data_IF_012962598619
#
_entry.id   IF_012962598619
#
_cell.length_a   1.000
_cell.length_b   1.000
_cell.length_c   1.000
_cell.angle_alpha   90.00
_cell.angle_beta   90.00
_cell.angle_gamma   90.00
#
_symmetry.space_group_name_H-M   'P 1'
#
loop_
_entity.id
_entity.type
_entity.pdbx_description
1 polymer ?
#
# COMPACT_ATOMS: atom_id res chain seq x y z
N UNK A 1 -6.01 0.91 7.85
CA UNK A 1 -6.60 0.35 6.64
C UNK A 1 -7.12 1.37 6.33
N UNK A 2 -7.45 1.29 4.88
CA UNK A 2 -7.93 2.44 4.13
C UNK A 2 -7.88 1.77 2.79
N UNK A 3 -9.51 1.95 2.40
CA UNK A 3 -10.09 1.63 1.32
C UNK A 3 -9.95 0.42 1.02
N UNK A 4 -9.36 -0.77 2.16
CA UNK A 4 -9.99 -2.15 1.97
C UNK A 4 -10.87 -2.70 3.16
N UNK A 5 -12.16 -3.82 2.64
CA UNK A 5 -12.76 -4.37 2.98
C UNK A 5 -12.11 -5.32 4.20
N UNK A 6 -11.05 -5.62 3.88
CA UNK A 6 -10.55 -6.65 4.73
C UNK A 6 -10.78 -8.17 4.57
N UNK A 7 -11.52 -8.87 3.53
CA UNK A 7 -12.47 -10.13 3.71
C UNK A 7 -11.62 -11.34 3.35
N UNK A 8 -10.32 -10.63 2.62
CA UNK A 8 -9.34 -11.60 2.49
C UNK A 8 -8.30 -11.55 3.11
N UNK A 9 -7.88 -12.56 4.06
CA UNK A 9 -6.93 -12.63 4.76
C UNK A 9 -5.81 -11.80 4.48
N UNK A 10 -5.46 -11.83 3.10
CA UNK A 10 -3.85 -11.03 3.45
C UNK A 10 -3.50 -9.64 4.08
N UNK A 11 -4.64 -8.61 4.11
CA UNK A 11 -4.38 -7.65 5.04
C UNK A 11 -5.06 -8.17 5.94
N UNK A 12 -5.90 -8.24 6.59
CA UNK A 12 -6.79 -9.26 7.73
C UNK A 12 -5.97 -9.49 9.07
N UNK A 13 -4.94 -10.56 8.50
CA UNK A 13 -3.79 -11.06 9.64
C UNK A 13 -3.24 -10.03 10.17
N UNK A 14 -3.17 -8.54 9.61
CA UNK A 14 -2.22 -7.59 9.84
C UNK A 14 -3.00 -6.30 11.33
N UNK A 15 -4.26 -6.75 10.92
CA UNK A 15 -5.26 -6.22 12.05
C UNK A 15 -5.92 -7.12 13.04
N UNK A 16 -5.79 -8.73 12.85
CA UNK A 16 -5.43 -9.47 13.78
C UNK A 16 -4.39 -9.39 15.00
N UNK A 17 -3.44 -9.04 14.53
CA UNK A 17 -1.92 -8.61 15.33
C UNK A 17 -2.32 -8.10 15.83
N UNK A 18 -2.23 -6.33 15.10
CA UNK A 18 -2.74 -5.01 16.02
C UNK A 18 -3.63 -5.53 17.10
N UNK A 19 -4.77 -5.65 16.60
CA UNK A 19 -5.47 -6.66 18.13
C UNK A 19 -4.93 -7.21 19.27
N UNK A 20 -4.06 -8.52 19.01
CA UNK A 20 -3.53 -9.25 19.68
C UNK A 20 -2.48 -8.47 20.67
N UNK A 21 -1.76 -7.44 19.75
CA UNK A 21 -1.14 -6.77 20.66
C UNK A 21 -1.53 -5.28 21.51
N UNK A 22 -3.07 -5.06 21.75
CA UNK A 22 -3.63 -4.21 22.31
C UNK A 22 -3.46 -2.56 21.83
N UNK A 23 -2.64 -2.28 19.78
CA UNK A 23 -2.98 -1.20 19.37
C UNK A 23 -4.03 -0.82 18.86
N UNK A 24 -4.30 0.26 18.89
CA UNK A 24 -5.73 0.82 18.36
C UNK A 24 -5.75 0.80 16.74
N UNK A 25 -6.56 0.33 16.20
CA UNK A 25 -7.08 -0.03 14.76
C UNK A 25 -7.92 1.31 14.38
N UNK A 26 -7.42 1.89 13.26
CA UNK A 26 -8.32 2.86 12.33
C UNK A 26 -8.76 2.27 11.20
N UNK A 27 -9.82 2.56 10.55
CA UNK A 27 -10.05 2.04 9.75
C UNK A 27 -10.93 3.68 8.93
N UNK A 28 -10.58 3.85 7.42
CA UNK A 28 -11.25 4.30 6.41
C UNK A 28 -11.57 3.79 5.16
N UNK A 29 -12.71 3.47 5.25
CA UNK A 29 -13.69 2.63 4.35
C UNK A 29 -15.17 2.89 4.78
N UNK A 30 -15.98 2.79 3.51
CA UNK A 30 -17.41 2.96 2.95
C UNK A 30 -17.92 1.54 3.56
N UNK A 31 -18.93 1.50 4.30
CA UNK A 31 -20.00 0.35 4.60
C UNK A 31 -19.25 -0.67 5.33
N UNK A 32 -19.42 -2.23 5.51
CA UNK A 32 -19.00 -3.22 6.37
C UNK A 32 -17.41 -3.82 5.95
N UNK A 33 -16.65 -3.76 7.27
CA UNK A 33 -15.22 -4.33 7.03
C UNK A 33 -15.03 -5.84 8.31
N UNK A 34 -14.59 -6.23 7.42
CA UNK A 34 -14.20 -7.84 8.36
C UNK A 34 -13.81 -7.12 9.98
N UNK A 35 -12.93 -6.53 9.69
CA UNK A 35 -12.36 -5.95 11.10
C UNK A 35 -13.40 -4.78 12.18
N UNK A 36 -14.96 -4.48 11.49
CA UNK A 36 -15.19 -3.83 11.84
C UNK A 36 -15.21 -3.88 13.97
N UNK A 37 -15.34 -5.04 14.24
CA UNK A 37 -15.37 -5.54 15.99
C UNK A 37 -13.87 -5.51 16.44
N UNK A 38 -12.83 -5.31 15.73
CA UNK A 38 -11.59 -4.77 15.92
C UNK A 38 -11.22 -3.42 16.15
N UNK A 39 -11.83 -2.70 15.38
CA UNK A 39 -11.74 -0.88 15.51
C UNK A 39 -11.82 -0.50 16.72
N UNK A 40 -10.87 0.59 17.04
CA UNK A 40 -10.91 1.63 18.05
C UNK A 40 -11.77 2.81 17.27
N UNK A 41 -11.44 2.70 15.77
CA UNK A 41 -12.01 4.06 15.10
C UNK A 41 -12.65 3.68 13.40
N UNK A 42 -13.65 4.43 13.15
CA UNK A 42 -13.83 4.22 11.55
C UNK A 42 -14.56 5.14 11.39
N UNK A 43 -14.33 5.64 9.85
CA UNK A 43 -14.38 6.61 9.11
C UNK A 43 -14.85 6.57 8.16
N UNK A 44 -16.05 6.63 7.59
CA UNK A 44 -16.86 6.43 6.03
C UNK A 44 -16.94 7.79 5.70
N UNK A 45 -15.65 8.03 5.14
CA UNK A 45 -15.81 9.08 4.01
C UNK A 45 -14.31 8.71 3.53
N UNK A 46 -14.68 8.83 1.91
CA UNK A 46 -13.78 9.13 0.88
C UNK A 46 -12.01 9.01 0.98
N UNK A 47 -11.21 8.15 0.83
CA UNK A 47 -9.39 8.41 1.48
C UNK A 47 -9.11 9.64 0.88
N UNK A 48 -9.48 10.31 0.06
CA UNK A 48 -9.15 11.40 -0.63
C UNK A 48 -9.58 12.89 0.21
N UNK A 49 -10.74 12.64 1.08
CA UNK A 49 -11.51 14.15 1.96
C UNK A 49 -10.99 13.56 3.10
N UNK A 50 -10.83 12.47 3.85
CA UNK A 50 -10.46 12.42 4.87
C UNK A 50 -8.70 12.29 5.20
N UNK A 51 -7.90 12.62 4.22
CA UNK A 51 -6.19 13.03 4.35
C UNK A 51 -6.44 14.26 3.31
N UNK A 52 -6.96 14.84 3.00
CA UNK A 52 -6.84 16.22 2.27
C UNK A 52 -5.24 16.96 3.12
N UNK A 53 -6.07 16.82 4.57
CA UNK A 53 -4.81 17.80 5.13
C UNK A 53 -3.36 17.66 5.20
N UNK A 54 -3.57 16.33 4.56
CA UNK A 54 -1.71 15.37 4.46
C UNK A 54 -1.57 16.02 3.18
N UNK A 55 -2.01 16.72 2.50
CA UNK A 55 -0.94 16.94 1.35
C UNK A 55 -0.18 18.53 1.22
N UNK A 56 -0.23 18.99 2.82
CA UNK A 56 1.48 19.71 2.61
C UNK A 56 2.62 18.86 1.86
N UNK A 57 3.17 19.51 1.15
CA UNK A 57 4.14 19.03 0.44
C UNK A 57 5.54 18.70 1.91
N UNK A 58 5.43 17.31 1.73
CA UNK A 58 6.23 16.74 2.36
C UNK A 58 7.67 16.69 2.01
N UNK A 59 8.77 16.83 2.24
CA UNK A 59 10.24 16.65 1.93
C UNK A 59 10.73 15.52 1.76
N UNK A 60 9.99 14.74 0.97
CA UNK A 60 10.65 13.27 0.74
C UNK A 60 12.12 13.15 -0.41
N UNK A 61 12.81 13.92 0.44
CA UNK A 61 14.20 13.58 -0.43
C UNK A 61 15.52 12.80 0.26
N UNK A 62 14.77 11.18 -0.18
CA UNK A 62 15.59 9.96 0.47
C UNK A 62 14.63 9.37 -0.61
N UNK A 63 15.07 8.64 -1.70
CA UNK A 63 14.38 7.37 -2.20
C UNK A 63 15.24 6.12 -1.42
N UNK A 64 13.56 5.24 -0.91
CA UNK A 64 14.07 4.17 -0.09
C UNK A 64 14.64 3.35 -1.31
N UNK A 65 15.81 2.80 -1.32
CA UNK A 65 15.95 1.92 -2.39
C UNK A 65 15.31 0.54 -1.97
N UNK A 66 14.42 -0.24 -2.12
CA UNK A 66 13.94 -0.93 -1.49
C UNK A 66 15.31 -2.21 -2.85
N UNK A 67 15.91 -3.21 -2.37
CA UNK A 67 17.04 -4.09 -2.66
C UNK A 67 15.80 -5.03 -2.69
N UNK A 68 15.67 -5.17 -4.15
CA UNK A 68 14.84 -6.88 -4.85
C UNK A 68 16.36 -7.46 -4.34
N UNK A 69 15.93 -8.48 -3.75
CA UNK A 69 17.02 -9.63 -3.76
C UNK A 69 18.02 -9.68 -4.87
N UNK A 70 19.09 -9.43 -4.20
CA UNK A 70 20.56 -10.00 -4.68
C UNK A 70 20.40 -11.58 -5.13
N UNK A 71 20.62 -12.51 -5.94
CA UNK A 71 20.72 -13.89 -6.18
C UNK A 71 22.32 -13.48 -6.73
N UNK A 72 22.79 -13.92 -5.92
CA UNK A 72 24.25 -14.00 -5.98
C UNK A 72 24.23 -15.62 -6.74
N UNK A 73 24.69 -15.72 -8.33
CA UNK A 73 24.82 -16.29 -8.96
C UNK A 73 26.71 -16.21 -9.12
N UNK A 74 27.30 -16.89 -8.30
CA UNK A 74 28.73 -17.30 -8.21
C UNK A 74 29.04 -18.06 -9.80
N UNK A 75 29.27 -17.39 -10.95
CA UNK A 75 29.88 -17.14 -11.69
C UNK A 75 29.97 -16.51 -12.54
N UNK A 76 30.97 -15.87 -13.12
CA UNK A 76 31.90 -14.48 -13.78
C UNK A 76 31.58 -14.38 -14.98
N UNK A 77 31.25 -13.26 -15.42
CA UNK A 77 31.66 -12.51 -16.56
C UNK A 77 30.47 -11.43 -16.64
N UNK A 78 31.15 -9.99 -16.49
CA UNK A 78 30.31 -8.89 -16.94
C UNK A 78 29.64 -8.54 -18.09
N UNK A 79 28.12 -8.46 -18.46
CA UNK A 79 27.37 -7.71 -19.35
C UNK A 79 26.40 -6.69 -18.92
N UNK A 80 27.29 -5.13 -18.62
CA UNK A 80 25.97 -4.62 -18.40
C UNK A 80 24.69 -4.77 -19.43
N UNK A 81 23.69 -4.79 -19.41
CA UNK A 81 22.32 -4.39 -20.29
C UNK A 81 21.24 -4.06 -19.56
N UNK A 82 20.56 -2.95 -20.39
CA UNK A 82 19.30 -2.48 -19.71
C UNK A 82 18.53 -1.83 -18.46
N UNK A 83 18.54 -0.50 -18.54
CA UNK A 83 17.66 -0.07 -17.65
C UNK A 83 16.72 -0.23 -18.32
N UNK A 84 15.54 -0.74 -17.46
CA UNK A 84 14.19 -1.27 -18.12
C UNK A 84 13.58 0.17 -17.89
N UNK A 85 12.94 1.35 -18.51
CA UNK A 85 12.59 2.32 -18.56
C UNK A 85 10.60 2.13 -18.27
N UNK A 86 10.47 1.97 -17.36
CA UNK A 86 8.95 1.97 -17.02
C UNK A 86 8.09 3.13 -17.78
N UNK A 87 7.83 3.41 -18.78
CA UNK A 87 7.18 4.17 -19.59
C UNK A 87 6.00 3.13 -20.10
N UNK A 88 5.02 3.22 -19.04
CA UNK A 88 3.47 3.06 -19.56
C UNK A 88 3.23 3.94 -19.80
N UNK A 89 2.49 4.85 -21.01
CA UNK A 89 1.45 5.46 -21.38
C UNK A 89 0.01 5.03 -21.08
N UNK A 90 -0.54 5.96 -20.72
CA UNK A 90 -2.29 6.03 -20.17
C UNK A 90 -2.75 6.46 -21.22
N UNK A 91 -2.99 5.43 -22.54
CA UNK A 91 -3.89 5.98 -23.41
C UNK A 91 -4.12 4.67 -23.76
N UNK A 92 -5.36 4.25 -23.55
CA UNK A 92 -6.41 3.41 -24.45
C UNK A 92 -7.10 2.83 -23.07
N UNK A 93 -8.23 3.76 -22.85
CA UNK A 93 -9.74 2.68 -22.67
C UNK A 93 -10.64 4.14 -23.38
N UNK A 94 -11.10 3.76 -24.15
CA UNK A 94 -12.60 4.02 -24.92
C UNK A 94 -13.30 2.95 -25.46
N UNK A 95 -14.33 2.85 -25.18
CA UNK A 95 -15.52 1.54 -25.58
C UNK A 95 -15.96 2.02 -26.08
N UNK A 96 -16.79 1.71 -27.46
CA UNK A 96 -17.84 2.55 -28.26
C UNK A 96 -19.24 3.16 -27.77
#
# INVERSE_FOLDING_TARGET
MVGSSLMVYSGFRFVQTAARNGLPIAALNFGRTRADELLSLKVEQSCAQALAFLHTPFASTTPVRVRHDAVIHRSGCAHARGAVQWASPCHLWMPP
#
